data_IF_874489665492
#
_entry.id   IF_874489665492
#
_cell.length_a   1.000
_cell.length_b   1.000
_cell.length_c   1.000
_cell.angle_alpha   90.00
_cell.angle_beta   90.00
_cell.angle_gamma   90.00
#
_symmetry.space_group_name_H-M   'P 1'
#
loop_
_entity.id
_entity.type
_entity.pdbx_description
1 polymer ?
#
# COMPACT_ATOMS: atom_id res chain seq x y z
N UNK A 1 -13.35 16.57 18.72
CA UNK A 1 -12.57 17.32 17.33
C UNK A 1 -11.23 16.61 16.72
N UNK A 2 -11.14 15.69 16.27
CA UNK A 2 -9.70 15.18 15.95
C UNK A 2 -9.06 16.09 16.16
N UNK A 3 -7.70 16.67 16.89
CA UNK A 3 -6.09 17.66 16.71
C UNK A 3 -5.64 16.88 15.35
N UNK A 4 -5.76 15.49 14.40
CA UNK A 4 -4.76 15.54 13.39
C UNK A 4 -5.49 15.11 12.16
N UNK A 5 -6.77 15.68 12.09
CA UNK A 5 -7.26 15.93 10.88
C UNK A 5 -7.34 16.94 10.01
N UNK A 6 -5.92 17.19 9.14
CA UNK A 6 -6.02 17.80 8.31
C UNK A 6 -6.70 17.28 7.20
N UNK A 7 -7.99 17.72 6.78
CA UNK A 7 -8.79 17.34 5.57
C UNK A 7 -7.54 18.04 4.43
N UNK A 8 -7.45 16.92 3.67
CA UNK A 8 -7.09 17.76 2.35
C UNK A 8 -7.58 19.08 1.74
N UNK A 9 -7.36 20.07 1.49
CA UNK A 9 -7.87 21.13 0.36
C UNK A 9 -8.39 20.69 -0.86
N UNK A 10 -8.16 19.90 -1.42
CA UNK A 10 -8.85 18.89 -2.27
C UNK A 10 -9.08 17.99 -2.89
N UNK A 11 -9.97 16.90 -2.87
CA UNK A 11 -10.28 15.23 -3.37
C UNK A 11 -8.99 14.85 -4.43
N UNK A 12 -8.58 15.40 -4.75
CA UNK A 12 -7.36 14.77 -5.65
C UNK A 12 -5.66 15.93 -5.58
N UNK A 13 -4.88 15.31 -6.15
CA UNK A 13 -3.21 15.93 -6.54
C UNK A 13 -3.22 15.33 -7.45
N UNK A 14 -2.84 16.56 -8.79
CA UNK A 14 -2.35 16.68 -9.79
C UNK A 14 -1.22 16.60 -9.89
N UNK A 15 0.12 15.60 -10.42
CA UNK A 15 1.18 15.66 -10.65
C UNK A 15 1.41 15.77 -12.02
N UNK A 16 2.19 16.72 -12.65
CA UNK A 16 2.16 16.79 -13.68
C UNK A 16 3.76 16.31 -13.63
N UNK A 17 3.67 15.48 -14.91
CA UNK A 17 4.75 14.61 -15.58
C UNK A 17 4.69 14.38 -16.46
N UNK A 18 5.96 15.38 -17.80
CA UNK A 18 5.82 15.03 -18.92
C UNK A 18 7.06 14.12 -19.01
N UNK A 19 6.91 12.59 -19.82
CA UNK A 19 7.03 11.25 -20.28
C UNK A 19 6.46 11.29 -21.81
N UNK A 20 7.99 10.79 -22.09
CA UNK A 20 8.06 10.22 -23.49
C UNK A 20 7.35 8.77 -23.21
N UNK A 21 6.38 8.46 -23.82
CA UNK A 21 6.19 6.92 -24.30
C UNK A 21 7.29 6.13 -25.14
N UNK A 22 7.74 5.30 -24.73
CA UNK A 22 8.95 4.51 -26.09
C UNK A 22 8.13 3.18 -26.84
N UNK A 23 8.10 3.03 -27.78
CA UNK A 23 7.33 1.92 -28.46
C UNK A 23 8.25 1.04 -29.29
N UNK A 24 8.27 0.03 -29.11
CA UNK A 24 9.12 -1.26 -29.70
C UNK A 24 8.66 -2.17 -30.48
N UNK A 25 8.62 -2.30 -32.00
CA UNK A 25 8.67 -3.21 -33.12
C UNK A 25 8.77 -4.76 -32.74
N UNK A 26 9.94 -4.45 -31.73
CA UNK A 26 11.12 -5.76 -31.99
C UNK A 26 10.12 -7.11 -31.20
N UNK A 27 9.61 -8.10 -31.60
CA UNK A 27 8.64 -9.19 -30.98
C UNK A 27 9.38 -10.44 -30.84
N UNK A 28 11.24 -10.67 -31.21
CA UNK A 28 11.33 -11.59 -31.23
C UNK A 28 12.19 -12.28 -30.61
N UNK A 29 12.94 -11.27 -29.74
CA UNK A 29 14.15 -11.39 -29.06
C UNK A 29 13.66 -11.35 -27.30
N UNK A 30 13.04 -12.35 -27.21
CA UNK A 30 11.97 -12.95 -25.31
C UNK A 30 13.29 -12.59 -24.35
N UNK A 31 13.38 -11.74 -23.38
CA UNK A 31 13.89 -11.65 -22.21
C UNK A 31 13.45 -12.96 -21.41
N UNK A 32 13.70 -13.98 -21.55
CA UNK A 32 13.38 -15.23 -20.58
C UNK A 32 13.17 -15.36 -19.84
N UNK A 33 14.21 -14.17 -19.03
CA UNK A 33 14.46 -14.03 -17.35
C UNK A 33 12.99 -13.45 -16.73
N UNK A 34 13.03 -12.14 -17.60
CA UNK A 34 11.70 -11.46 -17.27
C UNK A 34 10.19 -12.36 -17.79
N UNK A 35 9.98 -13.13 -18.43
CA UNK A 35 9.12 -13.76 -18.94
C UNK A 35 8.66 -14.68 -17.63
N UNK A 36 9.90 -15.59 -16.87
CA UNK A 36 9.64 -16.41 -15.68
C UNK A 36 9.41 -15.83 -14.84
N UNK A 37 9.98 -14.37 -14.39
CA UNK A 37 9.05 -14.04 -13.54
C UNK A 37 7.71 -13.42 -13.10
N UNK A 38 7.21 -13.21 -14.87
CA UNK A 38 5.97 -12.65 -14.91
C UNK A 38 5.24 -14.03 -14.59
N UNK A 39 5.46 -14.97 -15.56
CA UNK A 39 4.74 -16.43 -14.87
C UNK A 39 4.80 -16.86 -13.62
N UNK A 40 6.14 -16.87 -12.51
CA UNK A 40 6.20 -16.88 -11.22
C UNK A 40 4.87 -16.02 -11.09
N UNK A 41 4.86 -14.93 -11.13
CA UNK A 41 3.99 -14.26 -10.10
C UNK A 41 2.67 -14.32 -10.45
N UNK A 42 1.98 -14.51 -11.87
CA UNK A 42 0.96 -14.69 -12.24
C UNK A 42 0.13 -15.98 -11.14
N UNK A 43 0.91 -17.12 -11.44
CA UNK A 43 1.26 -18.49 -11.00
C UNK A 43 0.83 -18.56 -9.10
N UNK A 44 1.54 -17.42 -8.94
CA UNK A 44 1.72 -17.12 -7.33
C UNK A 44 0.76 -15.94 -6.31
N UNK A 45 0.14 -15.44 -7.71
CA UNK A 45 -0.56 -14.66 -6.95
C UNK A 45 -2.10 -14.91 -6.27
N UNK A 46 -2.44 -14.59 -5.28
CA UNK A 46 -3.10 -14.63 -4.21
C UNK A 46 -4.29 -13.65 -4.23
N UNK A 47 -5.39 -13.96 -3.98
CA UNK A 47 -6.90 -13.25 -4.22
C UNK A 47 -7.16 -13.01 -2.87
N UNK A 48 -7.20 -11.95 -2.27
CA UNK A 48 -7.70 -11.35 -0.70
C UNK A 48 -9.18 -11.81 -0.22
N UNK A 49 -10.05 -11.92 -1.74
CA UNK A 49 -11.24 -12.65 -1.66
C UNK A 49 -11.54 -13.86 -1.22
N UNK A 50 -10.60 -15.01 -1.91
CA UNK A 50 -10.51 -16.37 -1.42
C UNK A 50 -9.36 -16.79 -0.04
N UNK A 51 -8.40 -16.03 0.32
CA UNK A 51 -7.62 -16.28 1.30
C UNK A 51 -7.83 -15.66 2.62
N UNK A 52 -8.96 -14.61 2.77
CA UNK A 52 -8.76 -14.00 3.87
C UNK A 52 -10.30 -14.42 4.69
N UNK A 53 -10.59 -14.44 5.84
CA UNK A 53 -12.05 -14.92 6.07
C UNK A 53 -12.42 -13.67 6.76
N UNK A 54 -13.14 -12.88 5.88
CA UNK A 54 -13.23 -11.81 6.03
C UNK A 54 -14.62 -11.48 7.11
N UNK A 55 -15.42 -12.95 7.92
CA UNK A 55 -16.25 -12.59 8.65
C UNK A 55 -15.59 -12.55 9.85
N UNK A 56 -14.56 -12.76 10.19
CA UNK A 56 -13.80 -12.71 11.40
C UNK A 56 -14.08 -11.33 12.12
N UNK A 57 -14.66 -11.33 13.31
CA UNK A 57 -14.34 -10.22 14.43
C UNK A 57 -13.62 -10.00 14.85
N UNK A 58 -13.22 -8.68 14.51
CA UNK A 58 -11.84 -8.32 15.19
C UNK A 58 -12.20 -7.19 16.27
N UNK A 59 -11.82 -7.05 17.17
CA UNK A 59 -11.50 -6.17 18.33
C UNK A 59 -11.39 -5.17 18.18
N UNK A 60 -12.47 -4.12 17.44
CA UNK A 60 -12.25 -3.01 17.61
C UNK A 60 -11.44 -1.92 18.04
N UNK A 61 -10.92 -1.95 19.36
CA UNK A 61 -9.98 -1.60 20.53
C UNK A 61 -9.07 -2.05 20.33
N UNK A 62 -8.48 -3.21 19.66
CA UNK A 62 -7.28 -3.72 19.07
C UNK A 62 -7.28 -4.36 18.34
N UNK A 63 -6.95 -3.66 16.84
CA UNK A 63 -7.81 -4.69 15.70
C UNK A 63 -6.50 -5.08 15.32
N UNK A 64 -5.67 -5.46 15.77
CA UNK A 64 -4.27 -6.27 15.61
C UNK A 64 -3.41 -6.78 16.51
N UNK A 65 -4.02 -6.62 18.17
CA UNK A 65 -3.16 -7.07 18.62
C UNK A 65 -1.95 -6.70 19.39
N UNK A 66 -1.76 -5.22 19.14
CA UNK A 66 -0.50 -4.10 19.66
C UNK A 66 -0.26 -4.42 20.67
N UNK A 67 1.16 -4.83 21.33
CA UNK A 67 1.66 -4.99 22.98
C UNK A 67 1.41 -3.78 22.88
N UNK A 68 1.12 -2.87 24.23
CA UNK A 68 0.98 -1.44 24.79
C UNK A 68 2.93 -0.79 24.52
N UNK A 69 3.56 -1.67 24.77
CA UNK A 69 5.09 -1.17 24.05
C UNK A 69 5.50 -0.81 22.98
N UNK A 70 4.69 -1.31 21.66
CA UNK A 70 4.85 -0.92 20.62
C UNK A 70 4.48 0.49 20.13
N UNK A 71 3.48 0.92 21.08
CA UNK A 71 2.73 2.22 20.67
C UNK A 71 3.55 3.62 20.57
N UNK A 72 3.65 4.62 19.80
CA UNK A 72 4.36 5.38 19.91
C UNK A 72 4.33 6.62 21.36
N UNK A 73 3.17 6.33 22.23
CA UNK A 73 3.45 7.30 23.04
C UNK A 73 3.59 6.31 24.89
N UNK A 74 3.64 4.70 24.50
CA UNK A 74 4.47 4.26 25.60
C UNK A 74 5.48 5.06 26.56
N UNK A 75 5.23 4.60 27.65
CA UNK A 75 6.10 5.27 28.66
C UNK A 75 6.14 7.37 28.56
N UNK A 76 5.16 7.60 28.26
CA UNK A 76 4.83 8.76 27.88
C UNK A 76 4.04 9.00 29.43
N UNK A 77 4.07 10.59 30.05
CA UNK A 77 3.24 11.14 31.48
C UNK A 77 1.90 10.73 30.39
N UNK A 78 1.87 10.88 29.34
CA UNK A 78 0.33 11.02 28.58
C UNK A 78 -0.45 9.37 28.91
N UNK A 79 0.69 8.55 28.43
CA UNK A 79 0.02 7.58 27.72
C UNK A 79 -0.17 6.76 29.63
N UNK A 80 0.95 7.22 30.40
CA UNK A 80 0.14 6.58 31.87
C UNK A 80 -1.41 7.40 32.55
N UNK A 81 -1.33 8.66 32.26
CA UNK A 81 -2.73 9.00 32.57
C UNK A 81 -4.34 8.42 31.73
N UNK A 82 -3.75 7.78 30.68
CA UNK A 82 -5.03 7.36 30.00
C UNK A 82 -5.65 6.10 30.64
N UNK A 83 -7.25 6.41 30.73
CA UNK A 83 -7.77 5.12 30.69
C UNK A 83 -7.87 4.37 29.87
N UNK A 84 -8.18 2.75 29.84
CA UNK A 84 -8.42 1.75 28.59
C UNK A 84 -9.12 1.99 27.57
N UNK A 85 -9.78 2.87 27.71
CA UNK A 85 -10.56 2.55 26.76
C UNK A 85 -10.10 4.33 25.66
N UNK A 86 -9.42 4.93 26.31
CA UNK A 86 -8.61 5.71 25.88
C UNK A 86 -7.28 5.27 25.07
N UNK A 87 -6.69 4.39 25.39
CA UNK A 87 -5.47 3.79 24.60
C UNK A 87 -5.54 2.56 23.72
N UNK A 88 -7.11 2.00 24.06
CA UNK A 88 -7.69 1.18 22.85
C UNK A 88 -7.90 2.41 21.38
N UNK A 89 -8.40 3.48 22.15
CA UNK A 89 -8.80 4.70 20.61
C UNK A 89 -7.52 4.99 20.53
N UNK A 90 -6.51 5.52 21.34
CA UNK A 90 -4.98 5.31 20.37
C UNK A 90 -4.82 4.63 20.03
N UNK A 91 -4.95 3.62 19.73
CA UNK A 91 -3.96 2.60 19.35
C UNK A 91 -4.61 2.17 18.09
N UNK A 92 -6.17 2.15 17.63
CA UNK A 92 -6.92 2.40 16.61
C UNK A 92 -6.78 3.69 16.13
N UNK A 93 -6.31 4.81 16.24
CA UNK A 93 -6.06 5.94 15.36
C UNK A 93 -4.90 5.63 14.68
N UNK A 94 -3.91 4.86 15.53
CA UNK A 94 -2.50 5.02 15.06
C UNK A 94 -2.36 3.73 13.54
N UNK A 95 -2.99 2.95 13.99
CA UNK A 95 -3.40 2.09 12.81
C UNK A 95 -4.15 2.42 11.96
N UNK A 96 -5.07 3.37 11.90
CA UNK A 96 -5.95 3.87 11.06
C UNK A 96 -5.22 5.05 10.14
N UNK A 97 -4.04 5.47 10.78
CA UNK A 97 -3.22 6.14 9.86
C UNK A 97 -2.01 5.54 8.90
N UNK A 98 -1.64 4.05 9.85
CA UNK A 98 -0.82 3.76 9.31
C UNK A 98 -1.29 2.90 7.87
N UNK A 99 -2.74 2.51 8.12
CA UNK A 99 -2.75 1.84 6.71
C UNK A 99 -3.19 2.81 5.74
N UNK A 100 -3.95 4.08 6.36
CA UNK A 100 -3.82 5.23 5.29
C UNK A 100 -2.98 5.73 4.73
N UNK A 101 -1.40 5.43 5.25
CA UNK A 101 0.13 5.83 4.62
C UNK A 101 0.12 4.64 3.42
N UNK A 102 0.15 3.59 3.73
CA UNK A 102 0.30 2.74 2.99
C UNK A 102 -1.00 2.56 1.69
N UNK A 103 -2.13 2.88 1.89
CA UNK A 103 -3.17 3.17 0.56
C UNK A 103 -2.64 4.43 0.09
N UNK A 104 -2.09 5.22 0.30
CA UNK A 104 -1.68 6.21 -0.14
C UNK A 104 -0.25 6.18 -1.00
N UNK A 105 0.78 4.62 -0.60
CA UNK A 105 1.73 4.48 -1.08
C UNK A 105 1.80 3.50 -2.44
N UNK A 106 0.62 2.60 -2.10
CA UNK A 106 0.24 1.85 -3.43
C UNK A 106 -0.49 2.38 -4.15
N UNK A 107 -0.95 3.59 -3.97
CA UNK A 107 -1.68 4.11 -5.44
C UNK A 107 -0.67 5.11 -6.33
N UNK A 108 0.96 5.55 -4.89
CA UNK A 108 1.77 5.96 -5.51
C UNK A 108 2.53 4.98 -6.70
N UNK A 109 2.38 3.62 -6.30
CA UNK A 109 3.15 2.39 -6.72
C UNK A 109 2.04 2.00 -8.22
N UNK A 110 0.68 2.23 -8.30
CA UNK A 110 0.39 2.23 -9.32
C UNK A 110 0.80 3.24 -10.34
N UNK A 111 0.79 4.32 -9.82
CA UNK A 111 1.35 5.06 -11.39
C UNK A 111 2.90 4.91 -11.49
N UNK A 112 3.45 4.67 -11.07
CA UNK A 112 4.99 4.58 -11.06
C UNK A 112 5.37 3.26 -11.82
N UNK A 113 3.79 2.12 -11.63
CA UNK A 113 3.97 0.69 -12.36
C UNK A 113 3.63 1.57 -13.94
N UNK A 114 2.27 2.13 -13.84
CA UNK A 114 2.19 2.39 -15.01
C UNK A 114 2.87 3.54 -15.89
N UNK A 115 3.83 4.55 -15.03
CA UNK A 115 5.09 4.91 -15.97
C UNK A 115 5.90 4.03 -16.47
N UNK A 116 7.00 3.13 -15.87
CA UNK A 116 7.11 2.35 -16.28
C UNK A 116 6.98 1.39 -17.86
N UNK A 117 5.63 0.91 -17.68
CA UNK A 117 4.79 0.11 -18.61
C UNK A 117 5.42 1.57 -19.90
N UNK A 118 4.84 2.71 -19.87
CA UNK A 118 5.32 3.52 -20.86
C UNK A 118 6.60 4.19 -21.17
N UNK A 119 7.34 3.26 -20.54
CA UNK A 119 8.98 4.18 -20.77
C UNK A 119 10.32 3.34 -21.13
N UNK A 120 9.96 2.11 -20.59
CA UNK A 120 10.32 0.59 -20.72
C UNK A 120 10.20 0.63 -22.78
N UNK A 121 11.37 0.37 -23.43
CA UNK A 121 11.56 -0.08 -24.63
C UNK A 121 11.09 -1.37 -25.08
N UNK A 122 11.38 -1.93 -24.26
CA UNK A 122 11.25 -3.62 -25.11
C UNK A 122 9.59 -4.32 -23.92
N UNK A 123 9.35 -5.05 -25.40
CA UNK A 123 7.83 -5.64 -24.85
C UNK A 123 7.72 -6.66 -23.65
N UNK A 124 9.08 -7.73 -23.25
CA UNK A 124 9.06 -8.12 -22.21
C UNK A 124 9.18 -7.63 -20.80
N UNK A 125 9.74 -6.15 -20.73
CA UNK A 125 9.83 -5.31 -19.88
C UNK A 125 8.66 -4.64 -19.72
N UNK A 126 7.27 -4.51 -20.09
CA UNK A 126 5.92 -4.02 -20.13
C UNK A 126 5.24 -5.25 -19.61
N UNK A 127 5.65 -6.03 -19.85
CA UNK A 127 4.73 -7.42 -19.33
C UNK A 127 4.96 -7.87 -18.04
N UNK A 128 6.32 -7.83 -17.42
CA UNK A 128 6.61 -7.71 -16.12
C UNK A 128 5.82 -6.10 -15.33
N UNK A 129 4.81 -5.91 -14.87
CA UNK A 129 4.17 -4.56 -14.10
C UNK A 129 4.82 -5.60 -12.08
N UNK A 130 5.59 -4.64 -11.73
CA UNK A 130 5.66 -5.01 -10.18
C UNK A 130 4.40 -5.75 -10.02
N UNK A 131 4.37 -6.51 -9.11
CA UNK A 131 3.35 -7.49 -8.35
C UNK A 131 2.46 -6.28 -7.82
N UNK A 132 1.04 -6.64 -8.03
CA UNK A 132 -0.21 -5.68 -7.20
C UNK A 132 -0.23 -6.36 -6.16
#
# INVERSE_FOLDING_TARGET
MSLFAVQPTSDHLDVESPITSTFDFHYTDGREQLLRLYDKGTRRQWIGSDRLDWSLEIDPMDPIGMPEEAHTLYGTPWWERMTPEEKGEAKRHLEAWRFSQFMHGEQGALICTAKIVQTVPDIDSKFYPPPR
#
